data_IF_463714282907
#
_entry.id   IF_463714282907
#
_cell.length_a   1.000
_cell.length_b   1.000
_cell.length_c   1.000
_cell.angle_alpha   90.00
_cell.angle_beta   90.00
_cell.angle_gamma   90.00
#
_symmetry.space_group_name_H-M   'P 1'
#
loop_
_entity.id
_entity.type
_entity.pdbx_description
1 polymer ?
#
# COMPACT_ATOMS: atom_id res chain seq x y z
N UNK A 1 -15.58 -27.44 -1.49
CA UNK A 1 -15.21 -25.56 -1.27
C UNK A 1 -15.08 -25.37 -0.39
N UNK A 2 -15.08 -25.57 1.04
CA UNK A 2 -14.84 -25.06 2.23
C UNK A 2 -13.28 -25.57 2.43
N UNK A 3 -12.57 -26.60 1.82
CA UNK A 3 -11.27 -26.99 2.30
C UNK A 3 -10.23 -25.87 1.21
N UNK A 4 -10.54 -25.72 0.17
CA UNK A 4 -10.15 -24.64 -0.75
C UNK A 4 -10.01 -23.56 -0.49
N UNK A 5 -11.04 -22.69 0.48
CA UNK A 5 -11.41 -21.39 0.82
C UNK A 5 -10.62 -21.30 2.24
N UNK A 6 -10.28 -22.62 2.95
CA UNK A 6 -9.67 -22.61 4.00
C UNK A 6 -8.02 -22.62 3.94
N UNK A 7 -8.12 -22.98 2.83
CA UNK A 7 -6.23 -23.12 2.22
C UNK A 7 -5.79 -21.38 1.43
N UNK A 8 -7.04 -21.14 0.89
CA UNK A 8 -6.58 -19.33 0.41
C UNK A 8 -6.60 -18.21 1.45
N UNK A 9 -7.29 -18.52 2.17
CA UNK A 9 -7.48 -17.77 3.57
C UNK A 9 -5.95 -18.09 4.48
N UNK A 10 -5.51 -19.46 4.87
CA UNK A 10 -4.17 -19.57 5.62
C UNK A 10 -3.23 -19.39 4.68
N UNK A 11 -2.96 -19.16 3.45
CA UNK A 11 -2.07 -18.46 2.37
C UNK A 11 -1.90 -17.34 2.52
N UNK A 12 -3.21 -16.19 2.50
CA UNK A 12 -2.99 -14.99 3.02
C UNK A 12 -3.02 -14.69 4.24
N UNK A 13 -3.13 -15.09 5.09
CA UNK A 13 -2.84 -15.00 6.94
C UNK A 13 -1.30 -15.67 6.73
N UNK A 14 -0.56 -16.29 5.95
CA UNK A 14 0.83 -16.40 6.37
C UNK A 14 1.86 -15.41 5.53
N UNK A 15 1.35 -14.66 4.00
CA UNK A 15 2.01 -14.21 3.53
C UNK A 15 2.02 -12.44 3.92
N UNK A 16 0.81 -11.85 4.36
CA UNK A 16 0.12 -11.03 5.38
C UNK A 16 1.57 -10.55 5.71
N UNK A 17 2.07 -11.14 6.86
CA UNK A 17 2.90 -10.89 7.63
C UNK A 17 4.54 -10.41 7.16
N UNK A 18 4.95 -11.29 6.02
CA UNK A 18 5.94 -11.14 5.28
C UNK A 18 5.65 -9.88 4.19
N UNK A 19 4.87 -9.90 3.95
CA UNK A 19 4.51 -8.14 2.89
C UNK A 19 4.26 -7.27 4.23
N UNK A 20 3.43 -7.19 5.00
CA UNK A 20 4.01 -6.45 6.20
C UNK A 20 5.12 -6.29 6.72
N UNK A 21 6.06 -6.90 6.79
CA UNK A 21 7.07 -6.80 7.36
C UNK A 21 8.16 -6.42 6.73
N UNK A 22 7.73 -6.40 5.21
CA UNK A 22 8.66 -6.25 4.15
C UNK A 22 8.40 -4.27 3.87
N UNK A 23 6.64 -4.52 3.63
CA UNK A 23 6.50 -3.05 3.92
C UNK A 23 6.35 -1.96 5.14
N UNK A 24 6.99 -2.73 6.12
CA UNK A 24 7.61 -2.14 7.59
C UNK A 24 8.88 -2.13 8.01
N UNK A 25 9.70 -3.04 7.31
CA UNK A 25 10.84 -2.87 7.31
C UNK A 25 12.04 -1.57 6.70
N UNK A 26 11.01 -0.70 5.89
CA UNK A 26 11.91 0.11 5.46
C UNK A 26 10.72 1.69 5.99
N UNK A 27 9.52 1.32 6.72
CA UNK A 27 8.51 1.90 7.27
C UNK A 27 8.74 2.09 9.14
N UNK A 28 9.16 1.30 9.82
CA UNK A 28 9.33 1.17 11.42
C UNK A 28 10.91 0.83 11.73
N UNK A 29 11.71 1.56 11.28
CA UNK A 29 12.73 1.91 12.11
C UNK A 29 12.38 2.95 13.42
N UNK A 30 12.84 2.32 14.27
CA UNK A 30 12.20 2.62 16.01
C UNK A 30 12.67 4.36 15.54
N UNK A 31 11.65 5.19 16.31
CA UNK A 31 11.40 6.59 16.48
C UNK A 31 13.21 6.93 17.35
N UNK A 32 14.08 6.38 16.74
CA UNK A 32 15.37 7.04 17.14
C UNK A 32 15.93 7.58 15.70
N UNK A 33 15.12 8.89 15.69
CA UNK A 33 16.17 9.90 14.80
C UNK A 33 14.57 10.81 13.56
N UNK A 34 14.47 11.29 14.70
CA UNK A 34 13.61 12.44 13.93
C UNK A 34 14.64 13.59 13.66
N UNK A 35 15.70 13.33 14.10
CA UNK A 35 17.20 14.19 12.92
C UNK A 35 17.82 13.51 11.75
N UNK A 36 17.44 12.03 11.20
CA UNK A 36 17.88 11.21 9.87
C UNK A 36 17.98 11.89 9.38
N UNK A 37 18.11 13.31 8.25
CA UNK A 37 18.02 14.13 7.35
C UNK A 37 18.63 13.40 6.01
N UNK A 38 17.69 12.83 4.74
CA UNK A 38 18.02 12.52 3.80
C UNK A 38 19.66 12.84 3.14
N UNK A 39 20.51 12.50 2.91
CA UNK A 39 21.00 12.67 2.20
C UNK A 39 21.05 13.10 0.63
N UNK A 40 20.77 14.35 0.21
CA UNK A 40 20.22 14.91 -0.94
C UNK A 40 21.37 15.17 -2.48
N UNK A 41 22.72 14.86 -2.28
CA UNK A 41 23.51 14.86 -2.75
C UNK A 41 24.25 13.77 -4.46
N UNK A 42 23.05 12.72 -3.50
CA UNK A 42 22.75 11.54 -4.82
C UNK A 42 21.42 11.44 -5.53
N UNK A 43 20.51 12.19 -5.10
CA UNK A 43 19.43 11.68 -5.51
C UNK A 43 19.11 13.06 -6.73
N UNK A 44 18.71 12.50 -7.56
CA UNK A 44 18.09 13.45 -9.05
C UNK A 44 16.13 13.54 -9.01
N UNK A 45 15.81 14.06 -10.09
CA UNK A 45 14.41 14.09 -10.00
C UNK A 45 13.24 13.70 -9.00
N UNK A 46 12.38 13.48 -8.93
CA UNK A 46 10.85 12.94 -8.54
C UNK A 46 11.63 12.61 -6.89
N UNK A 47 12.65 11.75 -6.63
CA UNK A 47 13.05 11.34 -5.63
C UNK A 47 13.80 12.59 -4.71
N UNK A 48 14.38 13.31 -5.37
CA UNK A 48 15.10 14.54 -4.52
C UNK A 48 13.83 15.59 -3.94
N UNK A 49 12.54 15.79 -4.58
CA UNK A 49 11.34 16.35 -4.14
C UNK A 49 10.85 15.74 -3.35
N UNK A 50 10.63 14.33 -3.25
CA UNK A 50 10.33 13.87 -2.01
C UNK A 50 10.92 14.46 -0.62
N UNK A 51 12.54 13.92 -1.14
CA UNK A 51 13.43 13.72 -0.04
C UNK A 51 13.71 14.72 0.80
N UNK A 52 13.31 16.33 0.04
CA UNK A 52 13.42 17.92 0.15
C UNK A 52 12.16 18.00 1.11
N UNK A 53 10.90 17.46 0.37
CA UNK A 53 9.80 17.30 1.33
C UNK A 53 9.71 17.34 3.08
N UNK A 54 10.46 15.93 2.68
CA UNK A 54 11.13 14.77 4.19
C UNK A 54 11.36 15.49 4.65
N UNK A 55 12.52 16.16 4.28
CA UNK A 55 13.83 16.76 5.32
C UNK A 55 13.61 18.35 5.72
N UNK A 56 12.50 19.05 4.77
CA UNK A 56 11.93 20.17 5.21
C UNK A 56 10.53 20.44 6.20
N UNK A 57 9.63 19.33 6.19
CA UNK A 57 8.71 19.07 6.85
C UNK A 57 7.84 17.91 6.88
N UNK A 58 8.28 16.83 7.36
CA UNK A 58 7.63 15.46 8.08
C UNK A 58 5.97 15.72 7.95
N UNK A 59 5.47 16.20 8.90
CA UNK A 59 4.39 16.19 8.47
C UNK A 59 3.43 16.59 7.26
N UNK A 60 4.26 17.65 6.20
CA UNK A 60 3.63 17.82 5.03
C UNK A 60 3.43 17.04 3.89
N UNK A 61 4.89 16.13 4.27
CA UNK A 61 5.45 14.75 3.69
C UNK A 61 4.35 13.55 3.73
N UNK A 62 4.33 13.23 5.09
CA UNK A 62 3.47 12.32 5.66
C UNK A 62 1.86 12.59 4.90
N UNK A 63 1.31 13.67 4.97
CA UNK A 63 -0.20 13.86 4.12
C UNK A 63 -0.14 13.38 3.01
N UNK A 64 1.32 14.24 2.15
CA UNK A 64 1.34 14.15 0.59
C UNK A 64 1.11 12.63 0.19
N UNK A 65 1.82 12.17 1.36
CA UNK A 65 1.91 10.56 1.01
C UNK A 65 0.64 9.76 1.12
N UNK A 66 0.33 10.01 2.36
CA UNK A 66 -1.30 9.34 2.76
C UNK A 66 -1.93 9.55 1.64
N UNK A 67 -2.13 10.76 0.76
CA UNK A 67 -2.95 10.80 -0.27
C UNK A 67 -3.04 10.32 -1.25
N UNK A 68 -1.66 10.40 -2.18
CA UNK A 68 -1.17 8.90 -2.80
C UNK A 68 -1.25 7.73 -2.82
N UNK A 69 -0.95 7.54 -1.41
CA UNK A 69 -1.88 5.80 -1.29
C UNK A 69 -3.25 5.59 -1.41
N UNK A 70 -3.92 6.83 -0.81
CA UNK A 70 -5.60 6.58 -0.81
C UNK A 70 -5.83 6.59 -1.94
N UNK A 71 -5.55 7.41 -3.25
CA UNK A 71 -5.48 6.94 -4.24
C UNK A 71 -4.93 6.03 -5.60
N UNK A 72 -3.92 5.96 -4.91
CA UNK A 72 -3.34 4.17 -5.47
C UNK A 72 -4.17 3.09 -5.17
N UNK A 73 -4.23 2.90 -3.73
CA UNK A 73 -5.49 1.92 -3.20
C UNK A 73 -7.13 2.13 -4.39
N UNK A 74 -7.38 3.82 -4.41
CA UNK A 74 -8.95 3.56 -5.27
C UNK A 74 -8.68 3.18 -7.05
N UNK A 75 -7.37 3.38 -7.59
CA UNK A 75 -6.78 2.98 -8.46
C UNK A 75 -7.06 1.41 -9.00
N UNK A 76 -6.48 0.68 -7.93
CA UNK A 76 -6.08 -0.35 -7.94
C UNK A 76 -8.10 -1.68 -7.99
N UNK A 77 -8.54 -0.92 -6.60
CA UNK A 77 -9.96 -1.12 -6.96
C UNK A 77 -10.50 -1.09 -8.35
N UNK A 78 -10.42 -0.22 -8.82
CA UNK A 78 -11.07 0.06 -10.22
C UNK A 78 -10.66 -0.66 -11.14
N UNK A 79 -9.35 -1.00 -11.31
CA UNK A 79 -8.53 -1.68 -12.40
C UNK A 79 -9.24 -3.63 -11.83
N UNK A 80 -9.33 -3.87 -10.55
CA UNK A 80 -9.76 -4.93 -10.42
C UNK A 80 -11.00 -5.27 -10.66
N UNK A 81 -11.58 -4.05 -10.58
CA UNK A 81 -13.54 -4.33 -10.68
C UNK A 81 -13.79 -4.54 -12.20
N UNK A 82 -12.49 -3.63 -13.27
CA UNK A 82 -12.46 -3.79 -14.95
C UNK A 82 -11.83 -5.30 -15.01
N UNK A 83 -10.81 -5.95 -14.27
CA UNK A 83 -10.82 -7.21 -14.46
C UNK A 83 -11.39 -8.36 -14.42
N UNK A 84 -12.29 -8.24 -13.28
CA UNK A 84 -13.14 -8.95 -12.58
C UNK A 84 -14.27 -9.47 -13.65
N UNK A 85 -14.76 -8.04 -14.28
CA UNK A 85 -15.98 -8.02 -15.44
C UNK A 85 -14.98 -8.49 -16.33
N UNK A 86 -14.46 -8.44 -16.90
CA UNK A 86 -14.25 -9.03 -18.41
C UNK A 86 -13.61 -10.53 -18.13
N UNK A 87 -13.33 -11.21 -16.84
CA UNK A 87 -13.48 -12.91 -16.75
C UNK A 87 -14.39 -13.37 -16.27
N UNK A 88 -15.78 -12.41 -16.56
CA UNK A 88 -16.83 -12.70 -16.69
C UNK A 88 -17.49 -13.29 -15.36
N UNK A 89 -16.71 -13.11 -14.05
CA UNK A 89 -17.21 -12.90 -12.58
C UNK A 89 -18.08 -12.04 -12.40
N UNK A 90 -19.30 -11.91 -12.41
CA UNK A 90 -20.57 -11.10 -12.47
C UNK A 90 -20.29 -10.80 -11.04
N UNK A 91 -19.60 -9.86 -10.38
CA UNK A 91 -19.83 -9.75 -8.92
C UNK A 91 -21.22 -8.71 -8.73
N UNK A 92 -22.33 -9.36 -9.06
CA UNK A 92 -23.78 -9.16 -8.87
C UNK A 92 -23.63 -8.39 -7.26
N UNK A 93 -23.98 -7.42 -7.05
CA UNK A 93 -24.26 -7.19 -5.60
C UNK A 93 -24.73 -8.33 -4.87
N UNK A 94 -24.11 -8.63 -3.86
CA UNK A 94 -24.46 -9.56 -2.80
C UNK A 94 -25.96 -9.70 -2.63
N UNK A 95 -26.59 -11.05 -3.27
CA UNK A 95 -28.03 -10.56 -3.20
C UNK A 95 -28.63 -11.23 -2.02
N UNK A 96 -28.99 -10.21 -1.25
CA UNK A 96 -29.89 -10.44 -0.06
C UNK A 96 -30.76 -11.56 -0.33
N UNK A 97 -30.24 -13.08 -0.15
CA UNK A 97 -31.24 -13.67 -0.37
C UNK A 97 -31.49 -13.97 1.10
N UNK A 98 -32.50 -13.59 1.77
CA UNK A 98 -33.23 -13.79 3.25
C UNK A 98 -32.78 -14.57 3.80
#
# INVERSE_FOLDING_TARGET
MKKLSAVIVNLFLLTMPWTLAWAGADGGEKAESLQKKVNLTSLGGINYCFAAWYNDNIWLYAIIVTVLMALLGGIIALVTDVILKNIGMEVNKIEHHE
#
